data_IF_464016975868
#
_entry.id   IF_464016975868
#
_cell.length_a   1.000
_cell.length_b   1.000
_cell.length_c   1.000
_cell.angle_alpha   90.00
_cell.angle_beta   90.00
_cell.angle_gamma   90.00
#
_symmetry.space_group_name_H-M   'P 1'
#
loop_
_entity.id
_entity.type
_entity.pdbx_description
1 polymer ?
#
# COMPACT_ATOMS: atom_id res chain seq x y z
N UNK A 1 -27.48 -6.86 -29.43
CA UNK A 1 -26.39 -6.29 -29.16
C UNK A 1 -26.19 -5.24 -28.75
N UNK A 2 -25.95 -4.95 -27.19
CA UNK A 2 -26.04 -3.56 -26.83
C UNK A 2 -24.39 -3.55 -25.98
N UNK A 3 -23.79 -2.95 -26.42
CA UNK A 3 -22.38 -2.17 -25.85
C UNK A 3 -22.74 -1.15 -24.79
N UNK A 4 -22.52 -1.27 -23.59
CA UNK A 4 -22.54 -0.30 -22.45
C UNK A 4 -20.98 -0.20 -22.22
N UNK A 5 -20.50 0.99 -22.99
CA UNK A 5 -19.01 1.29 -22.56
C UNK A 5 -19.60 2.35 -21.53
N UNK A 6 -18.93 2.46 -20.03
CA UNK A 6 -18.61 3.26 -19.11
C UNK A 6 -17.64 4.35 -19.23
N UNK A 7 -17.81 5.29 -19.30
CA UNK A 7 -17.27 6.37 -19.57
C UNK A 7 -17.21 6.90 -18.04
N UNK A 8 -15.86 6.40 -17.70
CA UNK A 8 -15.95 7.33 -16.85
C UNK A 8 -14.21 8.25 -17.46
N UNK A 9 -14.09 9.37 -17.90
CA UNK A 9 -12.80 10.09 -18.04
C UNK A 9 -12.00 10.53 -17.11
N UNK A 10 -10.53 10.59 -17.26
CA UNK A 10 -9.70 10.94 -16.60
C UNK A 10 -9.46 12.48 -16.08
N UNK A 11 -10.20 13.00 -16.81
CA UNK A 11 -10.64 14.39 -17.01
C UNK A 11 -11.20 15.00 -16.10
N UNK A 12 -12.78 14.02 -15.48
CA UNK A 12 -13.48 14.31 -14.74
C UNK A 12 -12.89 14.54 -13.23
N UNK A 13 -11.83 13.15 -13.09
CA UNK A 13 -11.51 12.97 -11.83
C UNK A 13 -10.84 14.76 -11.61
N UNK A 14 -9.63 15.13 -11.93
CA UNK A 14 -9.18 15.99 -11.94
C UNK A 14 -9.77 17.42 -12.09
N UNK A 15 -10.72 17.29 -12.32
CA UNK A 15 -12.41 18.81 -12.19
C UNK A 15 -12.76 18.27 -10.76
N UNK A 16 -12.94 17.29 -9.89
CA UNK A 16 -13.21 16.93 -8.42
C UNK A 16 -11.82 17.76 -7.77
N UNK A 17 -10.77 18.23 -7.89
CA UNK A 17 -10.03 18.26 -7.04
C UNK A 17 -9.74 20.19 -7.33
N UNK A 18 -10.20 20.99 -7.92
CA UNK A 18 -9.75 22.51 -8.11
C UNK A 18 -10.83 23.55 -7.91
N UNK A 19 -11.04 23.49 -6.39
CA UNK A 19 -11.93 24.77 -5.97
C UNK A 19 -12.25 24.49 -4.58
N UNK A 20 -11.35 24.23 -3.58
CA UNK A 20 -11.68 25.14 -2.63
C UNK A 20 -10.35 25.23 -1.63
N UNK A 21 -9.36 26.68 -1.74
CA UNK A 21 -8.66 27.30 -1.18
C UNK A 21 -9.62 28.15 -0.31
N UNK A 22 -9.07 28.16 1.53
CA UNK A 22 -9.51 29.15 2.44
C UNK A 22 -11.02 28.64 3.24
N UNK A 23 -10.35 28.16 4.43
CA UNK A 23 -10.76 28.18 5.61
C UNK A 23 -11.36 26.83 6.20
N UNK A 24 -10.66 26.36 7.15
CA UNK A 24 -10.98 24.93 7.82
C UNK A 24 -11.99 24.15 7.96
N UNK A 25 -11.72 23.23 7.51
CA UNK A 25 -12.07 21.72 7.70
C UNK A 25 -11.12 20.50 7.88
N UNK A 26 -10.28 20.62 8.98
CA UNK A 26 -9.48 19.42 9.11
C UNK A 26 -10.52 18.00 9.63
N UNK A 27 -10.17 16.99 8.95
CA UNK A 27 -11.27 15.65 9.58
C UNK A 27 -11.94 15.04 8.49
N UNK A 28 -12.40 15.97 7.14
CA UNK A 28 -13.73 15.41 6.24
C UNK A 28 -13.51 14.67 5.01
N UNK A 29 -12.27 15.12 4.37
CA UNK A 29 -12.22 14.51 2.79
C UNK A 29 -11.43 12.86 3.01
N UNK A 30 -11.03 12.13 3.88
CA UNK A 30 -11.23 10.57 3.59
C UNK A 30 -11.89 9.77 4.66
N UNK A 31 -13.32 9.83 4.10
CA UNK A 31 -14.30 9.17 5.16
C UNK A 31 -13.86 7.96 3.92
N UNK A 32 -12.57 7.25 4.72
CA UNK A 32 -12.58 5.30 4.83
C UNK A 32 -13.51 4.73 5.60
N UNK A 33 -14.71 4.81 5.46
CA UNK A 33 -15.47 4.09 6.14
C UNK A 33 -15.47 2.58 5.45
N UNK A 34 -14.13 2.07 5.73
CA UNK A 34 -14.17 0.75 4.97
C UNK A 34 -15.12 0.10 6.14
N UNK A 35 -16.58 0.00 5.49
CA UNK A 35 -17.59 -1.09 5.82
C UNK A 35 -17.14 -2.42 5.65
N UNK A 36 -16.14 -2.71 6.63
CA UNK A 36 -15.91 -4.35 6.85
C UNK A 36 -16.77 -4.86 7.00
N UNK A 37 -17.69 -5.61 6.12
CA UNK A 37 -19.17 -6.09 6.46
C UNK A 37 -18.51 -7.57 7.13
N UNK A 38 -19.36 -7.11 8.09
CA UNK A 38 -19.52 -8.84 9.65
C UNK A 38 -18.33 -9.94 9.40
N UNK A 39 -17.40 -9.00 9.59
CA UNK A 39 -16.04 -10.43 9.72
C UNK A 39 -16.79 -10.94 11.13
N UNK A 40 -17.52 -11.95 10.80
CA UNK A 40 -17.92 -13.18 12.44
C UNK A 40 -17.15 -13.11 13.00
N UNK A 41 -17.47 -12.48 14.41
CA UNK A 41 -16.58 -12.90 15.72
C UNK A 41 -15.58 -12.13 16.20
N UNK A 42 -14.84 -10.98 15.26
CA UNK A 42 -13.71 -10.68 15.67
C UNK A 42 -13.61 -9.33 15.65
N UNK A 43 -14.69 -8.56 15.10
CA UNK A 43 -15.17 -7.27 14.78
C UNK A 43 -16.11 -7.17 16.43
N UNK A 44 -17.28 -8.09 16.86
CA UNK A 44 -17.56 -7.94 18.39
C UNK A 44 -17.08 -8.16 19.52
N UNK A 45 -15.82 -8.53 19.38
CA UNK A 45 -15.08 -8.75 20.18
C UNK A 45 -14.17 -7.49 20.61
N UNK A 46 -13.56 -6.94 19.76
CA UNK A 46 -13.07 -5.63 19.56
C UNK A 46 -13.68 -4.33 19.41
N UNK A 47 -14.97 -4.21 19.96
CA UNK A 47 -15.82 -3.18 20.03
C UNK A 47 -15.40 -1.78 21.32
N UNK A 48 -15.51 -0.68 21.47
CA UNK A 48 -15.45 0.12 22.34
C UNK A 48 -14.90 1.57 21.77
N UNK A 49 -14.59 2.27 23.41
CA UNK A 49 -14.07 3.78 22.79
C UNK A 49 -12.50 3.35 22.83
N UNK A 50 -11.74 3.72 21.71
CA UNK A 50 -10.46 3.80 21.15
C UNK A 50 -9.55 4.56 22.42
N UNK A 51 -10.14 5.51 23.12
CA UNK A 51 -9.50 6.45 24.02
C UNK A 51 -9.31 5.51 25.93
N UNK A 52 -10.05 4.06 26.06
CA UNK A 52 -9.90 3.23 27.37
C UNK A 52 -8.96 2.73 27.12
N UNK A 53 -8.25 2.82 28.05
CA UNK A 53 -6.96 1.77 28.46
C UNK A 53 -7.41 0.10 28.11
N UNK A 54 -9.12 0.23 28.62
CA UNK A 54 -9.36 -1.59 28.70
C UNK A 54 -9.61 -1.81 27.33
N UNK A 55 -9.90 -1.42 26.29
CA UNK A 55 -9.69 -1.75 25.22
C UNK A 55 -8.06 -1.70 24.79
N UNK A 56 -7.85 -1.04 25.26
CA UNK A 56 -6.15 -1.43 24.04
C UNK A 56 -5.67 -2.63 25.14
N UNK A 57 -5.81 -2.93 26.28
CA UNK A 57 -5.34 -4.37 26.71
C UNK A 57 -6.46 -5.26 25.91
N UNK A 58 -7.56 -5.40 25.70
CA UNK A 58 -7.92 -6.05 25.04
C UNK A 58 -7.00 -6.61 23.27
N UNK A 59 -6.77 -5.49 22.68
CA UNK A 59 -6.19 -5.29 21.89
C UNK A 59 -4.90 -5.98 21.73
N UNK A 60 -3.71 -5.48 22.95
CA UNK A 60 -2.64 -6.52 23.52
C UNK A 60 -2.96 -7.98 23.53
N UNK A 61 -4.00 -8.07 24.21
CA UNK A 61 -4.49 -9.34 24.36
C UNK A 61 -4.82 -10.46 23.14
N UNK A 62 -4.86 -10.13 22.04
CA UNK A 62 -4.93 -10.84 21.04
C UNK A 62 -3.40 -11.00 20.25
N UNK A 63 -2.50 -11.01 20.19
CA UNK A 63 -1.13 -10.97 19.90
C UNK A 63 -0.12 -12.55 21.29
N UNK A 64 0.40 -13.17 20.78
CA UNK A 64 1.05 -14.19 21.48
C UNK A 64 2.80 -13.23 21.64
N UNK A 65 3.22 -12.03 21.73
CA UNK A 65 4.49 -11.76 22.04
C UNK A 65 4.72 -12.23 23.48
N UNK A 66 6.01 -11.79 23.39
CA UNK A 66 6.49 -12.40 24.83
C UNK A 66 6.31 -11.36 26.05
N UNK A 67 5.34 -11.54 26.71
CA UNK A 67 5.41 -10.87 28.22
C UNK A 67 6.63 -10.12 28.97
N UNK A 68 7.51 -10.75 28.46
CA UNK A 68 8.59 -9.67 29.75
C UNK A 68 9.21 -8.89 28.54
N UNK A 69 9.09 -8.82 27.23
CA UNK A 69 9.65 -8.31 26.00
C UNK A 69 8.37 -6.68 25.99
N UNK A 70 9.30 -5.53 25.80
CA UNK A 70 8.26 -4.08 25.18
C UNK A 70 8.70 -4.46 23.78
N UNK A 71 7.92 -4.85 22.62
CA UNK A 71 8.23 -5.33 21.51
C UNK A 71 7.83 -3.65 20.78
N UNK A 72 8.84 -2.69 20.15
CA UNK A 72 8.57 -1.64 19.68
C UNK A 72 8.97 -1.54 18.03
N UNK A 73 9.37 -2.62 17.41
CA UNK A 73 9.76 -2.58 15.84
C UNK A 73 7.97 -3.13 15.10
N UNK A 74 7.45 -2.22 15.14
CA UNK A 74 6.30 -2.43 14.17
C UNK A 74 6.86 -2.39 12.68
N UNK A 75 7.95 -1.74 12.55
CA UNK A 75 8.17 -0.70 11.21
C UNK A 75 8.68 -2.78 10.30
N UNK A 76 9.61 -3.24 10.66
CA UNK A 76 10.08 -4.40 10.08
C UNK A 76 9.26 -5.56 10.33
N UNK A 77 8.90 -5.81 11.27
CA UNK A 77 7.90 -7.13 11.62
C UNK A 77 6.84 -7.07 12.47
N UNK A 78 5.44 -7.48 11.85
CA UNK A 78 4.28 -7.32 12.60
C UNK A 78 4.51 -8.47 13.47
N UNK A 79 3.54 -8.81 14.41
CA UNK A 79 3.21 -10.01 15.21
C UNK A 79 1.96 -9.97 14.49
N UNK A 80 1.39 -11.50 14.63
CA UNK A 80 -0.36 -12.09 14.19
C UNK A 80 -1.11 -12.30 15.35
N UNK A 81 -2.01 -11.30 15.46
CA UNK A 81 -3.07 -12.02 16.15
C UNK A 81 -3.15 -13.24 16.46
N UNK A 82 -3.69 -14.12 17.16
CA UNK A 82 -4.10 -15.25 17.62
C UNK A 82 -5.13 -15.66 16.56
N UNK A 83 -6.00 -15.21 16.10
CA UNK A 83 -6.78 -16.01 15.30
C UNK A 83 -6.47 -16.26 13.93
N UNK A 84 -5.30 -15.12 13.37
CA UNK A 84 -4.89 -15.10 12.25
C UNK A 84 -3.99 -16.14 12.01
N UNK A 85 -3.01 -16.12 13.19
CA UNK A 85 -1.97 -17.38 13.71
C UNK A 85 -2.37 -18.83 13.54
N UNK A 86 -4.05 -18.93 14.08
CA UNK A 86 -4.24 -20.38 14.03
C UNK A 86 -5.06 -20.13 12.86
N UNK A 87 -5.32 -19.32 12.42
CA UNK A 87 -5.82 -19.82 10.52
C UNK A 87 -4.32 -20.32 9.97
N UNK A 88 -3.85 -19.17 9.56
CA UNK A 88 -2.24 -19.88 9.41
C UNK A 88 -1.62 -20.74 9.33
N UNK A 89 -1.70 -21.15 10.73
CA UNK A 89 -1.32 -23.29 11.03
C UNK A 89 -2.28 -24.05 9.94
N UNK A 90 -3.95 -23.82 10.46
CA UNK A 90 -4.69 -24.60 9.70
C UNK A 90 -4.70 -24.54 8.39
N UNK A 91 -4.44 -23.48 7.44
CA UNK A 91 -4.59 -23.07 6.05
C UNK A 91 -2.72 -24.51 5.71
N UNK A 92 -1.92 -23.87 6.48
CA UNK A 92 -0.62 -24.86 5.99
C UNK A 92 -0.77 -26.55 6.11
N UNK A 93 -1.95 -26.72 6.98
CA UNK A 93 -1.64 -27.96 7.08
C UNK A 93 -2.93 -28.53 6.30
N UNK A 94 -4.02 -27.78 5.94
CA UNK A 94 -5.43 -27.93 4.49
C UNK A 94 -3.74 -28.24 3.31
N UNK A 95 -3.17 -27.54 2.99
CA UNK A 95 -1.91 -27.65 2.00
C UNK A 95 -1.28 -29.06 1.85
N UNK A 96 -1.23 -29.15 3.06
CA UNK A 96 0.03 -30.13 3.43
C UNK A 96 -1.00 -31.53 3.29
N UNK A 97 -2.03 -32.02 3.23
CA UNK A 97 -2.50 -32.72 3.22
C UNK A 97 -3.66 -33.29 1.93
N UNK A 98 -3.57 -31.85 1.55
CA UNK A 98 -4.57 -32.05 0.34
C UNK A 98 -3.56 -30.95 -0.91
N UNK A 99 -2.78 -31.46 -1.72
CA UNK A 99 -1.97 -30.45 -2.13
C UNK A 99 -2.11 -30.65 -3.71
N UNK A 100 -3.32 -31.67 -3.77
CA UNK A 100 -4.10 -31.43 -5.22
C UNK A 100 -4.68 -30.14 -5.33
N UNK A 101 -5.95 -29.84 -4.68
CA UNK A 101 -6.82 -29.22 -4.59
C UNK A 101 -7.62 -27.99 -3.23
N UNK A 102 -6.28 -28.17 -2.64
CA UNK A 102 -6.36 -27.55 -1.13
C UNK A 102 -7.82 -28.19 -0.40
N UNK A 103 -8.65 -29.01 -0.53
CA UNK A 103 -10.23 -29.73 -0.27
C UNK A 103 -10.79 -28.54 -0.71
N UNK A 104 -11.01 -27.76 -1.56
CA UNK A 104 -11.45 -26.47 -2.12
C UNK A 104 -11.51 -25.53 -0.71
N UNK A 105 -10.60 -25.49 0.57
CA UNK A 105 -10.55 -24.20 1.33
C UNK A 105 -10.52 -23.38 0.68
N UNK A 106 -9.86 -22.82 -0.22
CA UNK A 106 -9.91 -21.51 -0.59
C UNK A 106 -10.33 -21.14 -1.54
N UNK A 107 -11.34 -21.62 -1.72
CA UNK A 107 -12.79 -21.48 -2.96
C UNK A 107 -12.36 -21.72 -4.62
N UNK A 108 -12.81 -21.11 -5.90
CA UNK A 108 -12.08 -21.09 -6.98
C UNK A 108 -10.67 -20.76 -6.97
N UNK A 109 -10.19 -21.61 -7.97
CA UNK A 109 -8.74 -21.16 -8.80
C UNK A 109 -9.31 -19.43 -9.17
N UNK A 110 -8.26 -18.51 -9.18
CA UNK A 110 -6.90 -18.52 -8.41
C UNK A 110 -7.00 -18.00 -7.17
N UNK A 111 -8.24 -18.95 -6.45
CA UNK A 111 -8.19 -19.22 -4.62
C UNK A 111 -8.14 -17.86 -3.93
N UNK A 112 -7.68 -16.56 -4.43
CA UNK A 112 -7.26 -15.06 -3.71
C UNK A 112 -8.56 -14.50 -4.50
N UNK A 113 -9.07 -14.31 -5.24
CA UNK A 113 -10.35 -13.43 -5.65
C UNK A 113 -11.40 -13.06 -4.67
N UNK A 114 -11.62 -14.23 -3.55
CA UNK A 114 -12.81 -13.61 -2.43
C UNK A 114 -12.23 -13.10 -1.46
N UNK A 115 -11.08 -13.35 -1.39
CA UNK A 115 -9.86 -12.40 -0.50
C UNK A 115 -9.94 -10.72 -1.00
N UNK A 116 -9.96 -10.47 -2.56
CA UNK A 116 -9.55 -9.40 -3.05
C UNK A 116 -10.89 -8.77 -3.15
N UNK A 117 -11.82 -9.57 -3.42
CA UNK A 117 -13.33 -8.75 -2.84
C UNK A 117 -13.70 -7.96 -1.56
N UNK A 118 -13.06 -8.99 -0.71
CA UNK A 118 -13.57 -8.43 1.16
C UNK A 118 -12.27 -7.54 1.19
N UNK A 119 -11.62 -7.23 0.74
CA UNK A 119 -10.31 -6.11 1.30
C UNK A 119 -10.41 -5.20 0.74
N UNK A 120 -11.04 -5.13 -1.11
CA UNK A 120 -11.26 -3.83 -2.09
C UNK A 120 -11.78 -2.68 -1.97
N UNK A 121 -13.26 -3.08 -1.23
CA UNK A 121 -13.87 -1.55 -0.40
C UNK A 121 -13.06 -0.72 0.69
N UNK A 122 -12.16 -1.45 1.16
CA UNK A 122 -11.47 -1.11 2.17
C UNK A 122 -10.52 0.31 1.82
N UNK A 123 -9.90 -0.02 0.60
CA UNK A 123 -8.70 0.74 -0.14
C UNK A 123 -9.30 1.59 -1.00
N UNK A 124 -10.69 1.56 -0.89
CA UNK A 124 -11.48 2.52 -2.57
C UNK A 124 -11.25 1.93 -3.77
N UNK A 125 -10.72 0.39 -3.96
CA UNK A 125 -10.59 0.03 -5.38
C UNK A 125 -11.69 -1.05 -5.79
N UNK A 126 -11.45 -1.28 -6.94
CA UNK A 126 -12.35 -2.31 -7.58
C UNK A 126 -11.68 -3.70 -7.48
N UNK A 127 -12.17 -4.46 -7.35
CA UNK A 127 -11.70 -6.02 -7.49
C UNK A 127 -10.57 -6.28 -8.42
N UNK A 128 -10.38 -6.34 -9.22
CA UNK A 128 -9.62 -6.14 -10.60
C UNK A 128 -8.28 -5.01 -10.65
N UNK A 129 -8.45 -4.05 -9.82
CA UNK A 129 -7.57 -3.11 -9.24
C UNK A 129 -6.11 -3.68 -8.25
N UNK A 130 -6.49 -4.56 -7.76
CA UNK A 130 -5.80 -5.32 -6.52
C UNK A 130 -5.00 -6.43 -7.37
N UNK A 131 -3.96 -6.57 -6.40
CA UNK A 131 -3.09 -7.57 -6.60
C UNK A 131 -2.28 -8.06 -4.99
N UNK A 132 -2.39 -9.20 -4.76
CA UNK A 132 -1.87 -9.82 -3.30
C UNK A 132 -0.68 -10.35 -3.62
N UNK A 133 0.61 -9.62 -3.25
CA UNK A 133 2.10 -9.83 -3.10
C UNK A 133 2.27 -10.22 -2.12
N UNK A 134 3.78 -11.09 -1.93
CA UNK A 134 3.88 -11.48 -0.43
C UNK A 134 4.68 -10.78 0.56
N UNK A 135 4.68 -9.38 -0.03
CA UNK A 135 5.55 -8.28 0.50
C UNK A 135 5.85 -7.25 -0.30
N UNK A 136 5.76 -6.10 0.43
CA UNK A 136 6.38 -4.73 -0.27
C UNK A 136 6.69 -4.84 -1.12
N UNK A 137 8.16 -5.49 -0.94
CA UNK A 137 9.57 -5.61 -1.93
C UNK A 137 9.01 -6.51 -2.89
N UNK A 138 8.15 -7.62 -2.92
CA UNK A 138 7.98 -8.09 -4.06
C UNK A 138 6.30 -7.63 -5.00
N UNK A 139 5.96 -6.91 -4.34
CA UNK A 139 4.98 -5.86 -4.77
C UNK A 139 5.42 -5.24 -5.92
N UNK A 140 6.64 -3.98 -5.15
CA UNK A 140 7.52 -3.09 -5.83
C UNK A 140 8.24 -4.15 -7.00
N UNK A 141 9.00 -4.63 -6.65
CA UNK A 141 10.05 -5.90 -7.73
C UNK A 141 8.86 -6.47 -8.65
N UNK A 142 8.12 -6.34 -8.87
CA UNK A 142 6.84 -6.83 -9.85
C UNK A 142 6.42 -5.75 -10.66
N UNK A 143 6.18 -4.85 -10.14
CA UNK A 143 5.90 -3.43 -11.09
C UNK A 143 6.64 -3.41 -11.66
N UNK A 144 7.92 -2.96 -10.92
CA UNK A 144 9.43 -2.38 -11.15
C UNK A 144 9.50 -3.00 -12.79
N UNK A 145 10.45 -4.39 -12.51
CA UNK A 145 10.65 -5.33 -13.26
C UNK A 145 9.65 -5.87 -14.52
N UNK A 146 7.87 -5.08 -14.48
CA UNK A 146 7.33 -5.73 -15.38
C UNK A 146 6.98 -4.43 -16.67
N UNK A 147 7.38 -3.11 -16.06
CA UNK A 147 7.21 -2.28 -17.48
C UNK A 147 8.52 -2.86 -18.24
N UNK A 148 7.99 -2.07 -19.19
CA UNK A 148 8.29 -2.66 -20.64
C UNK A 148 9.65 -1.28 -20.74
N UNK A 149 10.78 -1.20 -20.15
CA UNK A 149 11.83 0.05 -20.80
C UNK A 149 12.39 -0.39 -21.62
N UNK A 150 12.50 0.90 -22.31
CA UNK A 150 13.71 1.20 -23.07
C UNK A 150 14.89 1.78 -22.49
N UNK A 151 16.17 1.41 -23.43
CA UNK A 151 17.25 2.19 -23.12
C UNK A 151 17.14 3.90 -23.18
N UNK A 152 17.77 4.39 -22.32
CA UNK A 152 17.75 6.21 -22.20
C UNK A 152 16.22 6.46 -21.35
N UNK A 153 15.51 5.38 -21.38
CA UNK A 153 14.47 5.88 -20.43
C UNK A 153 14.85 6.57 -18.85
N UNK A 154 13.90 7.39 -18.62
CA UNK A 154 14.26 8.19 -17.36
C UNK A 154 13.41 6.92 -16.20
N UNK A 155 13.57 7.15 -14.90
CA UNK A 155 12.98 7.02 -13.97
C UNK A 155 13.33 7.98 -12.97
N UNK A 156 12.38 8.87 -12.56
CA UNK A 156 12.25 9.63 -11.58
C UNK A 156 11.99 9.03 -9.96
N UNK A 157 13.12 9.26 -9.02
CA UNK A 157 12.65 8.51 -7.77
C UNK A 157 13.53 9.87 -6.86
N UNK A 158 13.03 9.29 -5.58
CA UNK A 158 13.38 10.02 -4.51
C UNK A 158 14.70 9.77 -3.37
N UNK A 159 15.62 10.58 -2.90
CA UNK A 159 16.57 9.58 -1.83
C UNK A 159 15.87 9.55 -0.34
N UNK A 160 15.05 9.60 -0.18
CA UNK A 160 13.78 8.34 0.49
C UNK A 160 13.43 7.57 0.66
N UNK A 161 13.43 6.66 -0.73
CA UNK A 161 13.23 5.21 -1.00
C UNK A 161 13.78 4.50 -0.27
N UNK A 162 12.49 3.40 0.33
CA UNK A 162 13.27 2.18 1.27
C UNK A 162 13.79 1.30 0.17
N UNK A 163 15.30 0.82 0.55
CA UNK A 163 15.65 -0.41 -0.45
C UNK A 163 15.36 -1.30 -1.05
N UNK A 164 14.09 -1.86 -0.48
CA UNK A 164 12.70 -2.96 -1.54
C UNK A 164 12.62 -1.82 -2.77
N UNK A 165 12.53 -0.71 -3.01
CA UNK A 165 12.15 0.28 -4.45
C UNK A 165 13.84 -0.19 -5.00
N UNK A 166 14.85 0.66 -4.26
CA UNK A 166 15.82 1.57 -5.30
C UNK A 166 16.91 0.16 -5.33
N UNK A 167 17.03 -0.99 -4.94
CA UNK A 167 17.50 -2.18 -5.36
C UNK A 167 17.22 -3.09 -7.27
N UNK A 168 15.59 -2.70 -7.17
CA UNK A 168 14.93 -3.00 -7.91
C UNK A 168 15.30 -1.98 -9.26
N UNK A 169 14.98 -0.83 -8.93
CA UNK A 169 15.74 0.69 -9.67
C UNK A 169 17.01 0.09 -10.44
N UNK A 170 18.19 -0.07 -9.14
CA UNK A 170 19.21 -0.80 -9.60
C UNK A 170 19.28 -1.94 -11.11
N UNK A 171 18.61 -2.85 -10.33
CA UNK A 171 18.86 -3.76 -11.43
C UNK A 171 17.75 -3.35 -12.66
N UNK A 172 16.81 -2.49 -13.01
CA UNK A 172 16.35 -2.21 -14.29
C UNK A 172 17.28 -1.58 -14.68
N UNK A 173 17.71 -0.71 -14.32
CA UNK A 173 18.95 0.47 -14.60
C UNK A 173 20.21 -0.41 -15.28
N UNK A 174 21.13 -1.45 -14.74
CA UNK A 174 21.71 -2.69 -14.85
C UNK A 174 21.31 -3.42 -16.42
N UNK A 175 19.93 -3.80 -16.56
CA UNK A 175 18.99 -4.60 -17.35
C UNK A 175 18.93 -3.96 -18.85
N UNK A 176 18.41 -2.92 -18.70
CA UNK A 176 17.79 -2.18 -19.75
C UNK A 176 18.22 -0.85 -20.06
N UNK A 177 19.24 -0.28 -19.54
CA UNK A 177 20.37 0.72 -20.18
C UNK A 177 19.52 2.23 -19.33
N UNK A 178 18.22 2.31 -18.04
CA UNK A 178 17.48 3.47 -17.45
C UNK A 178 17.65 3.79 -17.10
N UNK A 179 17.89 5.44 -17.00
CA UNK A 179 18.19 6.44 -16.32
C UNK A 179 17.60 6.53 -15.21
N UNK A 180 18.53 6.56 -13.43
CA UNK A 180 17.37 6.46 -12.25
C UNK A 180 17.91 8.22 -12.31
N UNK A 181 17.01 9.23 -11.95
CA UNK A 181 17.01 10.91 -11.67
C UNK A 181 16.41 10.92 -9.98
N UNK A 182 17.36 10.83 -9.03
CA UNK A 182 17.09 10.74 -7.77
C UNK A 182 16.93 12.24 -7.76
N UNK A 183 15.27 12.82 -7.06
CA UNK A 183 14.87 13.85 -6.49
C UNK A 183 15.31 14.41 -4.99
N UNK A 184 16.22 15.36 -4.96
CA UNK A 184 16.38 15.62 -3.32
C UNK A 184 15.02 16.91 -3.05
N UNK A 185 14.55 15.63 -2.33
CA UNK A 185 13.43 16.48 -1.16
C UNK A 185 13.83 17.24 -0.47
N UNK A 186 13.14 18.26 0.20
CA UNK A 186 14.20 19.25 0.97
C UNK A 186 13.41 18.36 2.96
N UNK A 187 14.47 18.54 3.24
CA UNK A 187 14.35 17.65 4.94
C UNK A 187 14.41 18.49 5.94
N UNK A 188 13.78 18.83 6.96
CA UNK A 188 13.70 19.45 8.21
C UNK A 188 14.58 18.68 8.80
N UNK A 189 15.68 19.57 9.51
CA UNK A 189 16.70 18.72 9.67
C UNK A 189 16.59 19.37 11.80
N UNK A 190 15.54 20.04 12.36
CA UNK A 190 15.84 20.72 13.39
C UNK A 190 16.24 22.33 13.35
N UNK A 191 17.07 21.92 12.39
CA UNK A 191 18.22 23.48 12.37
C UNK A 191 17.80 24.39 11.02
N UNK A 192 16.94 23.56 10.17
CA UNK A 192 16.80 24.43 9.13
C UNK A 192 15.52 24.51 8.97
N UNK A 193 14.75 25.65 8.93
CA UNK A 193 13.28 25.48 8.45
C UNK A 193 13.19 25.49 7.04
N UNK A 194 12.00 24.57 6.47
CA UNK A 194 11.85 24.54 5.21
C UNK A 194 10.38 25.46 4.76
N UNK A 195 11.47 26.40 3.74
CA UNK A 195 10.20 27.59 3.08
C UNK A 195 9.09 26.95 1.92
N UNK A 196 8.43 27.91 2.23
CA UNK A 196 7.63 27.65 0.69
C UNK A 196 8.95 27.80 -0.70
N UNK A 197 9.26 28.19 -0.93
CA UNK A 197 10.58 28.04 -2.23
C UNK A 197 11.39 26.82 -2.05
N UNK A 198 11.52 25.97 -0.87
CA UNK A 198 12.17 25.09 -1.57
C UNK A 198 11.35 24.04 -1.84
N UNK A 199 9.32 23.80 -1.67
CA UNK A 199 8.89 23.53 -2.28
C UNK A 199 8.48 23.75 -3.51
N UNK A 200 8.64 24.99 -4.12
CA UNK A 200 8.23 25.01 -5.13
C UNK A 200 9.67 24.65 -6.23
N UNK A 201 11.03 24.97 -5.84
CA UNK A 201 11.99 25.05 -6.20
C UNK A 201 12.15 23.44 -6.71
N UNK A 202 11.75 22.86 -5.62
CA UNK A 202 11.43 21.45 -6.10
C UNK A 202 10.60 21.08 -7.33
N UNK A 203 9.59 21.65 -7.48
CA UNK A 203 8.39 21.65 -8.63
C UNK A 203 9.24 22.13 -9.67
N UNK A 204 10.02 22.92 -9.77
CA UNK A 204 10.62 23.69 -10.76
C UNK A 204 11.87 22.08 -11.47
N UNK A 205 12.70 21.59 -10.49
CA UNK A 205 13.87 20.74 -10.47
C UNK A 205 12.66 19.09 -11.52
N UNK A 206 11.79 19.02 -10.66
CA UNK A 206 11.00 17.83 -11.48
C UNK A 206 10.80 18.14 -12.57
N UNK A 207 9.94 19.20 -13.08
CA UNK A 207 9.60 19.90 -14.54
C UNK A 207 10.70 19.61 -15.50
N UNK A 208 11.96 20.60 -14.87
CA UNK A 208 13.19 20.24 -15.95
C UNK A 208 13.70 19.28 -16.08
N UNK A 209 13.57 17.89 -15.01
CA UNK A 209 13.72 16.69 -15.35
C UNK A 209 12.89 16.03 -15.72
N UNK A 210 11.71 16.07 -16.17
CA UNK A 210 10.48 16.03 -17.29
C UNK A 210 11.22 16.20 -18.52
N UNK A 211 11.17 17.37 -19.23
CA UNK A 211 11.66 18.29 -20.43
C UNK A 211 13.32 17.35 -20.69
N UNK A 212 14.13 17.39 -20.05
CA UNK A 212 15.75 17.06 -20.16
C UNK A 212 15.55 15.27 -20.85
N UNK A 213 14.56 14.39 -19.74
CA UNK A 213 14.78 13.20 -20.67
C UNK A 213 13.51 13.41 -21.74
N UNK A 214 13.14 14.17 -22.52
CA UNK A 214 12.60 14.44 -23.72
C UNK A 214 13.00 14.98 -24.79
N UNK A 215 14.54 14.68 -24.59
CA UNK A 215 15.39 15.44 -25.74
C UNK A 215 16.23 14.82 -25.59
#
# INVERSE_FOLDING_TARGET
MSKDTSKFNRRDFLKGGAGVAVAGISSGLFSNQAQASDLGGASSRLSGNHSDDRFWRKVKNEFTLNRRSVYMNVGTTGSMPKDVLKDYDKNNKIVAEHPWDMDNAFGSWPYVNDMIAAIAPGFGANTDELVLSRNTTDGMASIINGLDFKEGDVILSTHHEHIGATSSLYTVQERFGVEIFDVELPVYTGERELTVEDICDLSVRLFAASVTASS
#
